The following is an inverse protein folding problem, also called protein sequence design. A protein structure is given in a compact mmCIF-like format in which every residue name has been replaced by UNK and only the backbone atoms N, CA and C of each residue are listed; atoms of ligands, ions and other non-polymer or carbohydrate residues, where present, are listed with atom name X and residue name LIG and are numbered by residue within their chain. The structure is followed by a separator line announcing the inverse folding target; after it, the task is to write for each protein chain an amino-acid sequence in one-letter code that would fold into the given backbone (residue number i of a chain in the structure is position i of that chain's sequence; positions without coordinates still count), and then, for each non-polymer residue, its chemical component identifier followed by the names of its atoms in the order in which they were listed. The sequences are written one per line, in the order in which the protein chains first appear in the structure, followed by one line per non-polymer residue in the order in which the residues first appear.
data_IF_092767538827
#
_entry.id   IF_092767538827
#
_cell.length_a   1.000
_cell.length_b   1.000
_cell.length_c   1.000
_cell.angle_alpha   90.00
_cell.angle_beta   90.00
_cell.angle_gamma   90.00
#
_symmetry.space_group_name_H-M   'P 1'
#
loop_
_entity.id
_entity.type
_entity.pdbx_description
1 polymer ?
#
# COMPACT_ATOMS: atom_id res chain seq x y z
N UNK A 1 33.55 -20.19 6.87
CA UNK A 1 32.07 -19.66 5.67
C UNK A 1 31.87 -19.72 4.41
N UNK A 2 31.25 -20.79 3.53
CA UNK A 2 31.47 -20.77 2.62
C UNK A 2 29.89 -19.97 2.23
N UNK A 3 30.11 -18.53 1.70
CA UNK A 3 28.72 -18.22 1.46
C UNK A 3 27.92 -18.94 0.00
N UNK A 4 26.84 -19.90 0.52
CA UNK A 4 26.47 -20.16 -0.60
C UNK A 4 26.06 -19.45 -2.04
N UNK A 5 26.55 -19.61 -2.96
CA UNK A 5 25.57 -19.06 -4.54
C UNK A 5 23.83 -19.38 -3.89
N UNK A 6 23.88 -20.36 -3.84
CA UNK A 6 22.14 -20.67 -4.07
C UNK A 6 21.16 -19.53 -2.84
N UNK A 7 22.27 -19.22 -1.76
CA UNK A 7 21.48 -18.04 -1.05
C UNK A 7 21.55 -16.56 -1.62
N UNK A 8 22.41 -15.83 -2.23
CA UNK A 8 22.69 -15.19 -3.29
C UNK A 8 21.63 -15.23 -3.96
N UNK A 9 21.63 -16.43 -4.87
CA UNK A 9 20.25 -16.21 -5.96
C UNK A 9 18.82 -16.27 -5.34
N UNK A 10 18.66 -16.74 -4.18
CA UNK A 10 17.76 -16.51 -3.47
C UNK A 10 17.10 -15.25 -3.41
N UNK A 11 17.95 -14.65 -2.48
CA UNK A 11 18.04 -13.34 -2.26
C UNK A 11 17.84 -12.21 -3.69
N UNK A 12 18.61 -12.83 -4.56
CA UNK A 12 18.01 -11.71 -5.78
C UNK A 12 16.89 -11.71 -6.81
N UNK A 13 16.57 -13.44 -6.37
CA UNK A 13 15.24 -14.12 -6.51
C UNK A 13 14.46 -12.96 -6.23
N UNK A 14 14.38 -12.96 -4.56
CA UNK A 14 13.25 -12.14 -3.81
C UNK A 14 13.77 -10.69 -4.34
N UNK A 15 14.36 -10.32 -4.31
CA UNK A 15 14.75 -8.79 -4.87
C UNK A 15 14.22 -8.35 -6.10
N UNK A 16 14.03 -9.65 -7.10
CA UNK A 16 13.48 -9.32 -8.49
C UNK A 16 12.15 -9.52 -8.78
N UNK A 17 11.68 -10.41 -7.62
CA UNK A 17 10.21 -10.70 -7.23
C UNK A 17 9.26 -9.20 -6.59
N UNK A 18 9.95 -8.35 -6.27
CA UNK A 18 9.93 -7.24 -5.26
C UNK A 18 10.19 -6.24 -5.98
N UNK A 19 11.28 -6.53 -6.73
CA UNK A 19 11.28 -4.89 -8.16
C UNK A 19 10.55 -3.99 -8.40
N UNK A 20 9.00 -4.77 -8.85
CA UNK A 20 7.91 -4.53 -9.55
C UNK A 20 6.94 -3.65 -8.57
N UNK A 21 7.02 -3.64 -6.77
CA UNK A 21 6.18 -3.38 -6.12
C UNK A 21 6.02 -2.30 -6.09
N UNK A 22 7.19 -1.21 -6.58
CA UNK A 22 7.14 0.25 -6.63
C UNK A 22 6.21 1.14 -7.47
N UNK A 23 5.46 0.41 -8.29
CA UNK A 23 4.40 0.57 -8.98
C UNK A 23 3.35 0.04 -8.45
N UNK A 24 2.89 -1.02 -7.62
CA UNK A 24 1.97 -1.38 -6.94
C UNK A 24 1.77 -0.57 -5.73
N UNK A 25 2.80 -0.12 -4.97
CA UNK A 25 2.52 1.18 -4.00
C UNK A 25 2.12 2.23 -4.41
N UNK A 26 1.85 2.71 -5.64
CA UNK A 26 1.34 3.75 -6.01
C UNK A 26 -0.26 3.61 -6.16
N UNK A 27 -0.90 2.80 -6.19
CA UNK A 27 -1.98 2.29 -6.57
C UNK A 27 -3.00 1.34 -5.32
N UNK A 28 -1.90 1.21 -4.73
CA UNK A 28 -1.65 -0.20 -3.46
C UNK A 28 -1.57 0.27 -1.97
N UNK A 29 -2.37 0.62 -0.61
CA UNK A 29 -1.97 1.11 0.28
C UNK A 29 -2.58 0.10 1.40
N UNK A 30 -1.76 0.38 2.37
CA UNK A 30 -1.80 -0.62 3.98
C UNK A 30 -2.62 0.57 4.70
N UNK A 31 -3.83 0.03 5.11
CA UNK A 31 -4.06 0.93 6.46
C UNK A 31 -3.47 0.46 7.89
N UNK A 32 -2.95 1.61 8.14
CA UNK A 32 -2.17 1.77 9.50
C UNK A 32 -3.13 2.08 10.89
N UNK A 33 -4.55 2.97 10.68
CA UNK A 33 -5.24 2.94 11.79
C UNK A 33 -6.69 3.01 11.33
N UNK A 34 -7.55 2.93 12.14
CA UNK A 34 -9.44 3.04 11.77
C UNK A 34 -9.99 3.08 13.05
N UNK A 35 -10.84 4.79 12.63
CA UNK A 35 -11.16 5.56 14.32
C UNK A 35 -12.24 6.61 13.44
N UNK A 36 -13.47 6.45 14.17
CA UNK A 36 -14.35 7.50 13.86
C UNK A 36 -14.69 7.33 11.97
N UNK A 37 -14.91 6.25 12.00
CA UNK A 37 -15.34 6.03 10.55
C UNK A 37 -14.17 6.55 9.38
N UNK A 38 -13.13 7.02 10.10
CA UNK A 38 -11.76 7.05 9.21
C UNK A 38 -10.29 6.23 8.79
N UNK A 39 -10.39 5.33 7.43
CA UNK A 39 -8.79 5.35 8.09
C UNK A 39 -7.75 5.84 7.33
N UNK A 40 -6.58 5.56 8.11
CA UNK A 40 -5.38 6.12 7.94
C UNK A 40 -4.53 5.19 6.92
N UNK A 41 -4.22 5.52 5.53
CA UNK A 41 -3.66 4.28 4.39
C UNK A 41 -2.38 5.16 3.94
N UNK A 42 -0.98 4.15 4.62
CA UNK A 42 -0.23 4.46 3.61
C UNK A 42 0.19 3.69 2.40
N UNK A 43 0.75 4.80 1.47
CA UNK A 43 0.73 4.40 0.08
C UNK A 43 -0.46 4.79 -0.58
N UNK A 44 -0.84 4.38 -1.88
CA UNK A 44 -1.93 5.18 -2.49
C UNK A 44 -1.22 6.79 -3.41
N UNK A 45 0.18 6.60 -3.79
CA UNK A 45 0.68 7.93 -3.86
C UNK A 45 0.19 8.74 -5.61
N UNK A 46 -0.56 8.01 -5.92
CA UNK A 46 -1.16 8.45 -7.41
C UNK A 46 -2.72 9.03 -6.77
N UNK A 47 -3.40 8.18 -5.47
CA UNK A 47 -5.06 8.61 -4.88
C UNK A 47 -5.12 10.02 -5.38
N UNK A 48 -6.54 10.30 -5.92
CA UNK A 48 -6.78 11.74 -6.46
C UNK A 48 -8.02 12.11 -4.87
N UNK A 49 -7.75 13.22 -4.49
CA UNK A 49 -8.99 13.85 -3.36
C UNK A 49 -10.25 13.79 -3.94
N UNK A 50 -11.18 12.78 -3.69
CA UNK A 50 -12.65 12.85 -3.47
C UNK A 50 -12.72 11.26 -4.26
N UNK A 51 -11.15 10.49 -4.95
CA UNK A 51 -11.33 9.31 -5.49
C UNK A 51 -12.21 8.04 -4.38
N UNK A 52 -12.40 7.06 -4.85
CA UNK A 52 -12.65 5.89 -4.28
C UNK A 52 -12.02 4.80 -4.50
N UNK A 53 -11.65 4.73 -2.73
CA UNK A 53 -10.84 3.54 -2.83
C UNK A 53 -11.93 2.44 -2.19
N UNK A 54 -11.00 1.25 -2.73
CA UNK A 54 -11.88 -0.19 -2.46
C UNK A 54 -10.83 -0.66 -1.05
N UNK A 55 -11.52 -1.40 -0.16
CA UNK A 55 -10.76 -2.00 0.81
C UNK A 55 -10.89 -3.81 0.83
N UNK A 56 -9.62 -4.19 1.35
CA UNK A 56 -9.61 -5.75 1.01
C UNK A 56 -10.85 -6.68 1.22
N UNK A 57 -12.31 -6.11 2.10
CA UNK A 57 -13.65 -6.58 2.33
C UNK A 57 -13.87 -6.24 0.99
N UNK A 58 -13.67 -5.61 0.44
CA UNK A 58 -14.92 -4.87 -0.86
C UNK A 58 -15.53 -3.84 -0.34
N UNK A 59 -15.28 -3.51 0.92
CA UNK A 59 -15.91 -2.29 1.67
C UNK A 59 -15.14 -1.06 0.38
N UNK A 60 -15.97 0.44 0.45
CA UNK A 60 -15.36 1.57 -0.65
C UNK A 60 -15.16 2.21 0.77
N UNK A 61 -14.85 3.65 0.25
CA UNK A 61 -14.48 4.62 0.73
C UNK A 61 -13.67 5.72 -0.31
N UNK A 62 -13.47 6.92 0.27
CA UNK A 62 -12.98 7.88 -0.31
C UNK A 62 -11.99 8.86 0.44
N UNK A 63 -10.96 9.20 -0.54
CA UNK A 63 -10.00 9.62 -0.17
C UNK A 63 -10.14 10.88 0.29
N UNK A 64 -9.96 11.65 1.58
CA UNK A 64 -10.41 13.46 1.42
C UNK A 64 -9.11 14.22 1.87
N UNK A 65 -8.52 13.61 2.82
CA UNK A 65 -7.06 13.84 2.61
C UNK A 65 -5.36 12.96 2.35
N UNK A 66 -5.06 14.22 1.61
CA UNK A 66 -3.59 13.43 1.05
C UNK A 66 -2.39 14.40 1.70
N UNK A 67 -1.71 13.04 2.90
CA UNK A 67 -1.20 14.07 3.53
C UNK A 67 0.50 12.95 2.78
N UNK A 68 1.61 14.18 2.98
CA UNK A 68 2.93 13.11 2.48
C UNK A 68 3.00 11.61 2.69
N UNK A 69 2.62 11.66 4.36
CA UNK A 69 2.97 10.44 4.69
C UNK A 69 1.93 9.57 4.79
N UNK A 70 0.60 9.73 4.63
CA UNK A 70 -0.65 8.67 4.68
C UNK A 70 -1.75 9.55 3.51
N UNK A 71 -2.93 8.91 3.88
CA UNK A 71 -3.81 9.05 2.71
C UNK A 71 -5.19 9.04 4.10
N UNK A 72 -6.20 9.86 4.73
CA UNK A 72 -7.18 9.80 5.21
C UNK A 72 -8.62 9.17 3.95
N UNK A 73 -8.58 8.01 4.50
CA UNK A 73 -10.21 7.34 3.80
C UNK A 73 -11.41 7.82 4.76
N UNK A 74 -12.24 8.17 3.81
CA UNK A 74 -13.45 7.83 4.67
C UNK A 74 -14.30 6.51 4.21
N UNK A 75 -14.79 5.29 5.13
CA UNK A 75 -15.05 4.34 5.16
C UNK A 75 -16.76 4.64 4.70
N UNK A 76 -17.22 3.86 3.92
CA UNK A 76 -18.15 3.87 3.68
C UNK A 76 -19.06 2.29 3.78
N UNK A 77 -18.91 2.10 5.09
CA UNK A 77 -19.97 0.43 5.96
C UNK A 77 -21.74 1.37 6.29
#
# INVERSE_FOLDING_TARGET
MEIRASEISEILKNEIANFGAEADVAEVGQVLSVGDGVARVYGLDNVQAGEMVEFEDGTRGMALNLETDNVGVVIFG
#
